data_IF_585235310483
#
_entry.id   IF_585235310483
#
_cell.length_a   1.000
_cell.length_b   1.000
_cell.length_c   1.000
_cell.angle_alpha   90.00
_cell.angle_beta   90.00
_cell.angle_gamma   90.00
#
_symmetry.space_group_name_H-M   'P 1'
#
loop_
_entity.id
_entity.type
_entity.pdbx_description
1 polymer ?
#
# COMPACT_ATOMS: atom_id res chain seq x y z
N UNK A 1 21.53 -7.27 -3.26
CA UNK A 1 20.52 -7.30 -3.40
C UNK A 1 19.33 -6.43 -2.57
N UNK A 2 19.33 -6.64 -1.28
CA UNK A 2 18.54 -5.42 -0.38
C UNK A 2 18.53 -4.09 -0.70
N UNK A 3 19.67 -3.29 -1.72
CA UNK A 3 19.54 -2.08 -1.89
C UNK A 3 17.98 -1.77 -3.28
N UNK A 4 18.65 -2.53 -4.07
CA UNK A 4 18.11 -2.68 -5.46
C UNK A 4 17.05 -3.14 -4.99
N UNK A 5 16.15 -3.99 -4.23
CA UNK A 5 14.91 -4.18 -3.85
C UNK A 5 14.03 -2.97 -3.27
N UNK A 6 14.88 -2.23 -1.87
CA UNK A 6 14.28 -1.09 -1.64
C UNK A 6 14.55 -0.22 -2.37
N UNK A 7 15.04 0.38 -3.34
CA UNK A 7 15.04 1.20 -4.16
C UNK A 7 13.71 0.85 -5.22
N UNK A 8 13.87 -0.15 -5.29
CA UNK A 8 12.57 -0.46 -6.39
C UNK A 8 11.29 -0.27 -5.90
N UNK A 9 10.93 -0.77 -4.84
CA UNK A 9 9.96 -0.59 -3.69
C UNK A 9 9.46 0.22 -3.49
N UNK A 10 10.47 1.67 -3.16
CA UNK A 10 10.35 3.11 -2.98
C UNK A 10 10.05 3.77 -4.01
N UNK A 11 10.54 3.45 -5.06
CA UNK A 11 10.22 3.81 -6.31
C UNK A 11 8.36 3.45 -7.03
N UNK A 12 8.23 1.88 -6.94
CA UNK A 12 6.82 1.81 -6.95
C UNK A 12 5.72 2.30 -6.38
N UNK A 13 6.06 2.48 -5.19
CA UNK A 13 5.07 2.85 -3.66
C UNK A 13 4.66 3.93 -3.47
N UNK A 14 5.98 4.61 -3.39
CA UNK A 14 6.05 5.68 -2.98
C UNK A 14 6.62 7.18 -3.67
N UNK A 15 7.12 6.97 -4.88
CA UNK A 15 7.33 8.38 -6.11
C UNK A 15 6.18 8.58 -6.74
N UNK A 16 4.95 7.52 -6.82
CA UNK A 16 4.09 7.64 -7.63
C UNK A 16 2.99 9.36 -7.03
N UNK A 17 2.46 8.51 -5.58
CA UNK A 17 1.93 9.51 -4.96
C UNK A 17 2.94 10.78 -4.49
N UNK A 18 4.00 10.97 -4.64
CA UNK A 18 4.70 11.67 -4.26
C UNK A 18 4.50 12.95 -5.42
N UNK A 19 5.01 12.49 -6.42
CA UNK A 19 4.89 13.13 -7.74
C UNK A 19 3.43 13.58 -8.35
N UNK A 20 2.25 12.75 -7.82
CA UNK A 20 0.75 13.30 -7.95
C UNK A 20 0.79 14.49 -6.95
N UNK A 21 1.07 13.97 -5.80
CA UNK A 21 0.76 15.44 -4.55
C UNK A 21 1.60 16.84 -5.14
N UNK A 22 3.35 16.51 -5.75
CA UNK A 22 3.62 17.51 -6.38
C UNK A 22 3.06 18.28 -7.71
N UNK A 23 3.24 17.39 -8.79
CA UNK A 23 2.75 17.49 -10.09
C UNK A 23 1.19 17.98 -10.51
N UNK A 24 0.14 17.37 -9.66
CA UNK A 24 -1.07 16.49 -10.09
C UNK A 24 -1.93 16.70 -8.83
N UNK A 25 -1.74 17.64 -8.66
CA UNK A 25 -3.10 17.59 -7.30
C UNK A 25 -3.68 17.04 -6.87
N UNK A 26 -2.96 15.71 -6.61
CA UNK A 26 -3.65 14.68 -5.73
C UNK A 26 -3.76 14.91 -4.24
N UNK A 27 -5.08 14.88 -4.10
CA UNK A 27 -5.45 14.87 -2.63
C UNK A 27 -5.42 13.97 -1.70
N UNK A 28 -5.32 14.26 -0.37
CA UNK A 28 -4.78 12.64 0.57
C UNK A 28 -5.80 11.45 0.30
N UNK A 29 -7.16 11.76 0.33
CA UNK A 29 -7.86 10.50 -0.22
C UNK A 29 -7.82 9.94 -1.65
N UNK A 30 -7.02 10.69 -2.30
CA UNK A 30 -6.78 10.49 -3.65
C UNK A 30 -5.62 9.07 -3.39
N UNK A 31 -5.00 10.09 -2.92
CA UNK A 31 -3.00 8.95 -3.08
C UNK A 31 -4.11 7.74 -1.95
N UNK A 32 -4.80 8.10 -0.75
CA UNK A 32 -5.25 6.59 0.00
C UNK A 32 -6.25 5.30 -0.92
N UNK A 33 -6.43 6.32 -2.12
CA UNK A 33 -7.29 5.18 -3.00
C UNK A 33 -5.90 4.40 -3.38
N UNK A 34 -4.86 5.04 -3.75
CA UNK A 34 -4.32 4.52 -5.13
C UNK A 34 -3.73 3.05 -3.88
N UNK A 35 -3.07 3.69 -2.59
CA UNK A 35 -2.38 2.89 -1.57
C UNK A 35 -3.43 1.79 -1.76
N UNK A 36 -4.70 1.83 -0.85
CA UNK A 36 -5.97 0.66 -0.99
C UNK A 36 -6.08 -0.01 -2.52
N UNK A 37 -6.02 0.22 -3.01
CA UNK A 37 -5.86 -0.39 -4.33
C UNK A 37 -5.17 -1.41 -4.82
N UNK A 38 -3.83 -0.91 -4.18
CA UNK A 38 -2.80 -1.58 -4.77
C UNK A 38 -2.41 -2.61 -3.02
N UNK A 39 -3.00 -2.32 -2.05
CA UNK A 39 -3.30 -3.09 -0.99
C UNK A 39 -4.17 -4.24 -1.51
N UNK A 40 -5.32 -4.25 -1.92
CA UNK A 40 -6.61 -5.12 -2.52
C UNK A 40 -5.42 -5.95 -3.44
N UNK A 41 -4.99 -5.37 -4.13
CA UNK A 41 -4.16 -6.46 -5.60
C UNK A 41 -3.41 -7.08 -4.64
N UNK A 42 -2.26 -7.11 -3.97
CA UNK A 42 -1.26 -7.52 -3.10
C UNK A 42 -1.58 -8.58 -2.51
N UNK A 43 -3.26 -8.32 -1.81
CA UNK A 43 -4.13 -9.73 -1.05
C UNK A 43 -4.71 -10.33 -1.56
N UNK A 44 -5.00 -10.19 -3.01
CA UNK A 44 -5.66 -10.96 -4.05
C UNK A 44 -4.48 -12.12 -4.46
N UNK A 45 -3.64 -11.61 -4.66
CA UNK A 45 -2.25 -12.20 -4.74
C UNK A 45 -1.77 -13.00 -3.82
N UNK A 46 -2.05 -13.17 -2.91
CA UNK A 46 -1.03 -13.06 -1.46
C UNK A 46 -1.26 -15.20 -1.76
N UNK A 47 -2.53 -15.65 -2.43
CA UNK A 47 -2.22 -17.22 -2.59
C UNK A 47 -1.42 -17.55 -3.36
N UNK A 48 -0.76 -17.03 -4.58
CA UNK A 48 -0.25 -17.12 -5.53
C UNK A 48 1.20 -17.28 -5.33
N UNK A 49 1.20 -15.90 -4.12
CA UNK A 49 2.83 -15.98 -3.66
C UNK A 49 3.06 -17.25 -2.25
N UNK A 50 2.07 -17.46 -1.55
CA UNK A 50 2.40 -18.48 -0.32
C UNK A 50 2.36 -19.85 -1.03
N UNK A 51 2.09 -20.26 -2.20
CA UNK A 51 2.16 -21.17 -3.47
C UNK A 51 3.58 -21.25 -4.00
N UNK A 52 4.22 -20.19 -3.87
CA UNK A 52 5.49 -20.29 -3.85
C UNK A 52 6.31 -20.89 -3.15
N UNK A 53 5.98 -21.33 -1.78
CA UNK A 53 6.80 -21.93 -0.95
C UNK A 53 6.23 -22.97 -0.32
N UNK A 54 6.64 -24.18 -1.20
CA UNK A 54 5.91 -25.57 -0.74
C UNK A 54 6.61 -25.97 0.49
N UNK A 55 7.92 -25.44 0.73
CA UNK A 55 8.76 -26.20 1.90
C UNK A 55 8.58 -25.44 3.38
N UNK A 56 7.68 -24.18 3.33
CA UNK A 56 7.57 -23.59 4.56
C UNK A 56 6.14 -23.84 4.81
N UNK A 57 6.37 -24.30 6.34
CA UNK A 57 5.20 -24.67 7.38
C UNK A 57 4.67 -23.15 7.79
N UNK A 58 3.43 -23.00 7.00
CA UNK A 58 3.16 -21.73 7.93
C UNK A 58 2.15 -21.43 8.84
N UNK A 59 2.67 -21.04 9.60
CA UNK A 59 1.63 -20.65 11.03
C UNK A 59 0.12 -20.61 10.55
N UNK A 60 -1.11 -21.33 11.69
CA UNK A 60 -1.90 -21.46 11.41
C UNK A 60 -2.67 -19.80 11.06
N UNK A 61 -3.88 -19.52 10.03
CA UNK A 61 -4.47 -18.24 10.03
C UNK A 61 -3.20 -17.70 9.23
N UNK A 62 -2.18 -17.77 8.95
CA UNK A 62 -1.31 -16.93 8.21
C UNK A 62 -1.93 -16.21 6.74
N UNK A 63 -2.58 -17.12 6.41
CA UNK A 63 -3.43 -15.94 5.21
C UNK A 63 -4.45 -15.45 5.50
N UNK A 64 -5.30 -15.61 6.88
CA UNK A 64 -6.50 -15.15 7.02
C UNK A 64 -5.94 -13.46 7.54
N UNK A 65 -5.21 -13.83 8.80
CA UNK A 65 -4.54 -12.78 9.24
C UNK A 65 -3.91 -11.65 7.97
N UNK A 66 -3.37 -11.76 6.81
CA UNK A 66 -2.97 -11.08 6.11
C UNK A 66 -4.32 -10.33 5.40
N UNK A 67 -5.63 -11.05 5.27
CA UNK A 67 -7.04 -10.53 4.71
C UNK A 67 -7.46 -9.52 5.75
N UNK A 68 -7.04 -10.17 7.12
CA UNK A 68 -8.21 -8.86 8.08
C UNK A 68 -7.28 -7.62 8.11
N UNK A 69 -6.26 -7.70 8.54
CA UNK A 69 -5.32 -7.04 8.66
C UNK A 69 -5.13 -5.88 7.22
N UNK A 70 -5.22 -6.57 5.70
CA UNK A 70 -5.79 -5.49 4.76
C UNK A 70 -7.10 -4.94 4.52
N UNK A 71 -8.10 -5.92 5.19
CA UNK A 71 -9.86 -4.96 5.64
C UNK A 71 -9.34 -4.11 6.45
N UNK A 72 -8.49 -4.15 7.60
CA UNK A 72 -9.01 -2.91 8.78
C UNK A 72 -8.27 -1.92 8.31
N UNK A 73 -7.04 -2.22 7.74
CA UNK A 73 -6.54 -0.74 6.61
C UNK A 73 -7.77 0.21 5.97
N UNK A 74 -8.01 -0.93 4.35
CA UNK A 74 -8.94 0.36 3.76
C UNK A 74 -10.45 0.46 4.90
N UNK A 75 -10.58 -0.25 5.95
CA UNK A 75 -11.46 0.77 6.94
C UNK A 75 -11.01 1.57 8.07
N UNK A 76 -9.64 1.93 8.47
CA UNK A 76 -9.50 2.72 9.31
C UNK A 76 -8.99 4.13 7.85
N UNK A 77 -8.56 3.82 7.18
CA UNK A 77 -8.10 5.29 5.83
C UNK A 77 -9.33 5.91 5.46
N UNK A 78 -10.74 5.04 5.15
CA UNK A 78 -12.03 5.75 5.24
C UNK A 78 -12.21 6.36 5.91
N UNK A 79 -12.47 5.76 7.73
CA UNK A 79 -12.88 6.64 8.81
C UNK A 79 -11.89 7.58 8.89
N UNK A 80 -10.49 7.49 8.78
CA UNK A 80 -9.62 8.94 8.68
C UNK A 80 -10.00 9.94 8.07
N UNK A 81 -10.41 9.14 6.58
CA UNK A 81 -10.86 10.43 6.16
C UNK A 81 -12.17 10.89 6.21
N UNK A 82 -12.83 10.69 6.52
CA UNK A 82 -14.33 10.88 7.21
C UNK A 82 -14.00 11.79 8.20
N UNK A 83 -12.99 11.58 9.44
CA UNK A 83 -13.48 12.63 10.57
C UNK A 83 -12.34 13.97 9.88
N UNK A 84 -11.31 13.39 9.33
CA UNK A 84 -10.52 15.04 8.66
C UNK A 84 -10.89 15.38 7.65
N UNK A 85 -11.37 14.81 6.54
CA UNK A 85 -11.74 15.57 5.52
C UNK A 85 -13.40 16.05 5.37
N UNK A 86 -13.80 17.34 5.48
CA UNK A 86 -15.06 17.46 5.35
C UNK A 86 -15.88 18.66 4.58
N UNK A 87 -16.72 18.21 3.64
CA UNK A 87 -17.65 16.85 3.53
C UNK A 87 -16.56 16.24 2.64
N UNK A 88 -16.80 14.63 3.20
CA UNK A 88 -16.73 13.69 1.84
C UNK A 88 -17.33 12.95 1.67
N UNK A 89 -17.20 12.55 0.37
CA UNK A 89 -18.75 11.79 -0.56
C UNK A 89 -17.56 11.08 -1.22
N UNK A 90 -17.37 9.97 -0.56
CA UNK A 90 -16.54 8.61 -1.07
C UNK A 90 -17.27 8.57 -2.58
N UNK A 91 -17.93 8.04 -2.94
CA UNK A 91 -18.31 7.22 -4.13
C UNK A 91 -17.87 8.65 -4.92
N UNK A 92 -18.22 9.99 -5.07
CA UNK A 92 -17.58 10.70 -5.68
C UNK A 92 -16.21 11.00 -6.10
N UNK A 93 -15.41 10.64 -4.77
CA UNK A 93 -14.08 10.47 -4.62
C UNK A 93 -13.68 9.29 -5.38
N UNK A 94 -14.47 8.19 -5.34
CA UNK A 94 -13.75 6.97 -5.93
C UNK A 94 -14.03 7.00 -7.66
N UNK A 95 -15.06 7.57 -7.92
CA UNK A 95 -15.07 8.06 -9.13
C UNK A 95 -14.33 9.34 -10.08
N UNK A 96 -14.02 10.06 -8.98
CA UNK A 96 -12.88 11.17 -9.27
C UNK A 96 -11.56 10.20 -9.61
N UNK A 97 -11.27 9.23 -8.78
CA UNK A 97 -10.11 8.75 -8.71
C UNK A 97 -9.94 7.76 -10.31
N UNK A 98 -11.29 7.36 -10.56
CA UNK A 98 -10.92 6.72 -11.84
C UNK A 98 -11.17 7.54 -13.06
N UNK A 99 -11.94 8.68 -13.03
CA UNK A 99 -12.02 9.26 -14.13
C UNK A 99 -11.28 10.50 -13.93
N UNK A 100 -10.27 11.19 -13.11
CA UNK A 100 -9.80 12.15 -13.06
C UNK A 100 -8.52 11.81 -14.49
N UNK A 101 -8.55 13.12 -15.29
CA UNK A 101 -7.66 13.15 -16.57
C UNK A 101 -6.80 13.69 -16.28
N UNK A 102 -5.70 13.26 -16.07
CA UNK A 102 -4.09 13.39 -16.67
C UNK A 102 -3.52 13.82 -18.07
N UNK A 103 -2.80 14.09 -18.62
CA UNK A 103 -2.58 14.39 -20.35
C UNK A 103 -3.41 13.88 -20.85
N UNK A 104 -4.85 13.89 -20.94
CA UNK A 104 -5.90 13.53 -21.80
C UNK A 104 -6.63 12.35 -21.61
N UNK A 105 -5.32 11.08 -20.64
CA UNK A 105 -6.26 9.90 -20.09
C UNK A 105 -6.83 9.75 -18.96
N UNK A 106 -7.78 9.26 -18.51
CA UNK A 106 -8.68 8.86 -17.05
C UNK A 106 -7.60 8.31 -16.56
N UNK A 107 -6.66 8.90 -15.25
CA UNK A 107 -5.99 7.80 -14.38
C UNK A 107 -6.00 6.44 -14.04
N UNK A 108 -7.71 6.75 -13.61
CA UNK A 108 -7.51 5.06 -13.41
C UNK A 108 -7.68 3.87 -14.38
N UNK A 109 -7.74 4.36 -15.36
CA UNK A 109 -7.57 3.19 -16.72
C UNK A 109 -5.48 3.34 -16.99
N UNK A 110 -4.83 4.00 -16.13
CA UNK A 110 -3.32 3.81 -16.51
C UNK A 110 -3.06 3.00 -15.05
N UNK A 111 -3.25 3.68 -13.73
CA UNK A 111 -3.04 3.25 -12.63
C UNK A 111 -3.63 1.99 -11.90
N UNK A 112 -4.55 1.11 -12.38
CA UNK A 112 -5.12 0.32 -12.06
C UNK A 112 -4.59 -1.11 -12.98
N UNK A 113 -4.42 -1.11 -14.19
CA UNK A 113 -3.67 -1.66 -14.66
C UNK A 113 -2.26 -1.86 -14.11
N UNK A 114 -1.49 -0.74 -13.86
CA UNK A 114 0.11 -0.80 -13.84
C UNK A 114 -0.05 -1.13 -12.11
N UNK A 115 -0.43 -1.21 -11.08
CA UNK A 115 -0.49 -2.21 -10.09
C UNK A 115 -0.93 -3.40 -9.92
N UNK A 116 -1.90 -3.76 -11.03
CA UNK A 116 -2.22 -4.94 -11.64
C UNK A 116 -0.55 -5.52 -11.72
N UNK A 117 -0.10 -5.02 -13.27
CA UNK A 117 1.19 -5.73 -14.00
C UNK A 117 2.55 -5.76 -12.72
N UNK A 118 2.43 -4.34 -11.65
CA UNK A 118 3.45 -4.28 -10.85
C UNK A 118 3.44 -5.47 -9.97
N UNK A 119 2.46 -5.93 -9.49
CA UNK A 119 2.06 -7.43 -9.00
C UNK A 119 2.38 -8.80 -9.69
N UNK A 120 2.01 -9.04 -10.95
CA UNK A 120 2.39 -9.73 -11.97
C UNK A 120 3.63 -10.18 -12.08
N UNK A 121 4.80 -8.73 -12.51
CA UNK A 121 5.76 -8.53 -12.52
C UNK A 121 6.99 -8.73 -11.60
N UNK A 122 6.55 -8.53 -10.12
CA UNK A 122 7.32 -8.79 -8.82
C UNK A 122 7.21 -10.39 -8.77
N UNK A 123 5.80 -10.96 -8.68
CA UNK A 123 5.89 -12.61 -8.68
C UNK A 123 6.80 -13.05 -9.61
N UNK A 124 6.68 -12.89 -11.06
CA UNK A 124 7.89 -13.17 -11.90
C UNK A 124 9.27 -13.23 -12.05
N UNK A 125 9.44 -12.34 -11.05
CA UNK A 125 10.62 -11.69 -10.74
C UNK A 125 11.28 -12.80 -9.70
N UNK A 126 10.52 -12.82 -8.57
CA UNK A 126 10.91 -13.59 -7.61
C UNK A 126 11.02 -14.72 -8.13
N UNK A 127 10.09 -15.31 -8.95
CA UNK A 127 10.26 -16.82 -9.56
C UNK A 127 11.80 -16.74 -10.41
N UNK A 128 11.95 -15.97 -10.96
CA UNK A 128 13.07 -16.10 -12.40
C UNK A 128 14.48 -15.70 -11.73
N UNK A 129 14.51 -14.88 -10.01
CA UNK A 129 15.72 -14.69 -9.50
C UNK A 129 15.80 -15.79 -8.67
N UNK A 130 15.28 -16.92 -8.70
CA UNK A 130 15.48 -18.11 -7.69
C UNK A 130 15.71 -17.81 -6.00
N UNK A 131 15.06 -16.24 -5.42
CA UNK A 131 15.09 -16.61 -4.53
C UNK A 131 14.51 -17.46 -3.34
N UNK A 132 15.83 -17.76 -2.16
CA UNK A 132 15.40 -18.27 -1.34
C UNK A 132 14.15 -18.83 -0.60
N UNK A 133 13.57 -19.74 -0.28
CA UNK A 133 11.90 -19.58 0.44
C UNK A 133 12.19 -19.12 1.64
N UNK A 134 12.87 -19.05 2.66
CA UNK A 134 12.93 -18.68 3.75
C UNK A 134 13.39 -17.32 3.74
N UNK A 135 13.82 -16.32 2.91
CA UNK A 135 13.92 -15.17 2.53
C UNK A 135 12.82 -14.39 2.17
N UNK A 136 11.71 -14.91 1.01
CA UNK A 136 10.55 -14.76 0.82
C UNK A 136 9.39 -15.13 1.60
N UNK A 137 9.78 -16.21 2.57
CA UNK A 137 9.01 -15.94 3.43
C UNK A 137 8.93 -14.55 4.98
N UNK A 138 9.97 -14.41 5.26
CA UNK A 138 10.69 -13.47 5.57
C UNK A 138 9.99 -12.20 5.37
N UNK A 139 10.08 -11.72 4.13
CA UNK A 139 9.05 -10.87 3.29
C UNK A 139 7.85 -10.55 3.31
N UNK A 140 7.38 -11.60 3.45
CA UNK A 140 5.86 -11.66 3.85
C UNK A 140 5.35 -11.26 5.37
N UNK A 141 5.98 -12.02 6.39
CA UNK A 141 5.87 -12.09 7.40
C UNK A 141 6.26 -10.70 7.68
N UNK A 142 7.02 -9.82 7.42
CA UNK A 142 7.64 -8.58 7.79
C UNK A 142 6.84 -7.66 7.21
N UNK A 143 6.13 -8.02 5.90
CA UNK A 143 4.80 -6.89 5.50
C UNK A 143 3.37 -7.17 6.27
N UNK A 144 3.23 -8.49 6.57
CA UNK A 144 2.18 -8.42 7.91
C UNK A 144 2.52 -7.61 9.34
N UNK A 145 3.64 -7.66 9.47
CA UNK A 145 4.18 -6.65 10.32
C UNK A 145 4.11 -5.24 10.56
N UNK A 146 4.75 -5.06 9.25
CA UNK A 146 3.94 -3.81 8.95
C UNK A 146 2.95 -3.02 8.99
N UNK A 147 1.89 -3.92 8.11
CA UNK A 147 0.65 -3.43 8.45
C UNK A 147 -0.10 -3.60 9.13
N UNK A 148 0.41 -4.15 10.52
CA UNK A 148 -0.15 -4.03 11.61
C UNK A 148 0.77 -2.18 12.38
N UNK A 149 1.85 -2.14 11.94
CA UNK A 149 2.14 -1.19 12.98
C UNK A 149 1.76 -0.12 12.02
N UNK A 150 1.00 -0.06 10.45
CA UNK A 150 0.51 0.99 9.94
C UNK A 150 -1.28 0.87 10.62
N UNK A 151 -1.66 -0.01 10.81
CA UNK A 151 -3.06 0.08 11.52
C UNK A 151 -2.61 0.79 12.87
N UNK A 152 -1.54 0.95 13.58
CA UNK A 152 -1.81 1.49 14.73
C UNK A 152 -1.33 2.92 14.63
N UNK A 153 -0.80 3.08 13.79
CA UNK A 153 -0.30 4.61 13.06
C UNK A 153 -1.56 5.49 12.45
N UNK A 154 -2.40 4.50 11.80
CA UNK A 154 -4.06 4.97 11.26
C UNK A 154 -4.55 5.17 12.66
N UNK A 155 -4.87 4.28 13.35
CA UNK A 155 -5.29 4.99 14.99
C UNK A 155 -5.21 5.77 15.40
N UNK A 156 -3.67 6.10 15.56
CA UNK A 156 -3.24 7.39 16.52
C UNK A 156 -3.67 8.37 15.43
N UNK A 157 -3.43 8.96 14.32
CA UNK A 157 -3.95 9.17 13.45
C UNK A 157 -5.34 9.71 13.93
N UNK A 158 -6.56 8.75 13.43
CA UNK A 158 -7.51 9.19 14.09
C UNK A 158 -7.62 9.77 15.23
N UNK A 159 -7.51 9.06 16.00
CA UNK A 159 -7.36 9.78 17.42
C UNK A 159 -7.23 11.39 17.51
N UNK A 160 -5.79 11.25 16.74
CA UNK A 160 -5.51 12.87 16.44
C UNK A 160 -6.27 14.25 15.95
N UNK A 161 -6.94 13.16 14.95
CA UNK A 161 -7.71 14.11 14.35
C UNK A 161 -9.21 14.19 15.00
N UNK A 162 -9.66 13.60 15.80
CA UNK A 162 -10.79 13.87 16.69
C UNK A 162 -10.78 15.03 17.72
N UNK A 163 -8.71 15.12 18.15
CA UNK A 163 -9.04 16.20 19.10
C UNK A 163 -8.56 17.56 18.31
N UNK A 164 -7.82 17.70 17.43
CA UNK A 164 -7.21 18.77 16.51
C UNK A 164 -7.62 18.52 15.37
N UNK A 165 -7.80 19.68 14.66
CA UNK A 165 -7.91 19.94 13.00
C UNK A 165 -6.33 19.64 12.26
N UNK A 166 -6.51 18.26 11.62
CA UNK A 166 -5.36 18.16 11.17
C UNK A 166 -5.57 18.47 9.74
N UNK A 167 -4.64 19.51 8.82
CA UNK A 167 -4.75 19.58 7.71
C UNK A 167 -4.28 18.67 6.83
N UNK A 168 -5.31 18.35 5.66
CA UNK A 168 -5.17 17.68 4.45
C UNK A 168 -3.32 17.74 3.43
N UNK A 169 -2.66 18.73 4.15
CA UNK A 169 -1.71 18.43 3.52
C UNK A 169 -0.68 17.95 4.69
N UNK A 170 -1.07 17.88 5.74
CA UNK A 170 0.07 17.10 6.56
C UNK A 170 -0.57 15.76 6.16
N UNK A 171 -1.59 15.12 6.48
CA UNK A 171 -1.95 13.45 6.05
C UNK A 171 -1.46 12.91 5.38
N UNK A 172 -1.10 13.87 3.75
CA UNK A 172 -0.62 13.49 2.52
C UNK A 172 0.96 13.28 2.58
N UNK A 173 1.62 14.78 3.53
CA UNK A 173 2.98 14.00 4.13
C UNK A 173 3.13 12.73 4.93
N UNK A 174 2.59 12.39 5.43
CA UNK A 174 2.29 11.23 6.55
C UNK A 174 2.12 10.40 6.08
N UNK A 175 1.36 10.23 4.91
CA UNK A 175 0.85 9.05 4.35
C UNK A 175 2.16 8.34 3.41
N UNK A 176 2.64 9.56 2.79
CA UNK A 176 4.08 9.47 1.79
C UNK A 176 5.59 9.06 2.56
N UNK A 177 5.07 9.80 3.94
CA UNK A 177 6.80 9.53 4.65
C UNK A 177 6.12 7.90 4.95
N UNK A 178 5.12 7.26 5.63
CA UNK A 178 4.86 5.97 5.49
C UNK A 178 5.36 4.87 4.38
N UNK A 179 4.88 5.22 3.47
CA UNK A 179 5.37 4.64 2.54
C UNK A 179 6.61 4.53 2.30
N UNK A 180 7.63 5.80 2.27
CA UNK A 180 8.77 5.57 1.93
C UNK A 180 9.74 4.92 2.75
N UNK A 181 9.05 4.36 4.40
CA UNK A 181 10.06 3.90 5.70
C UNK A 181 9.71 2.17 5.39
N UNK A 182 8.19 2.28 4.90
CA UNK A 182 8.08 0.43 5.30
C UNK A 182 9.08 -0.35 4.44
N UNK A 183 9.53 0.06 3.12
CA UNK A 183 10.01 -0.85 2.57
C UNK A 183 11.63 -1.65 3.07
N UNK A 184 12.37 -0.15 4.51
CA UNK A 184 13.42 -0.96 4.84
C UNK A 184 12.95 -1.41 6.12
N UNK A 185 11.90 -1.87 6.26
CA UNK A 185 11.42 -2.41 7.63
C UNK A 185 11.57 -4.06 6.86
N UNK A 186 10.44 -3.79 5.62
CA UNK A 186 10.02 -5.16 4.92
C UNK A 186 11.43 -5.90 4.11
N UNK A 187 12.47 -5.08 3.74
CA UNK A 187 13.43 -6.04 3.28
C UNK A 187 14.64 -5.91 3.86
N UNK A 188 14.14 -5.53 5.57
CA UNK A 188 15.74 -5.41 6.73
C UNK A 188 16.79 -6.75 6.45
N UNK A 189 16.20 -8.11 6.81
CA UNK A 189 16.78 -9.28 6.78
C UNK A 189 16.61 -10.24 5.75
N UNK A 190 16.60 -9.51 4.58
CA UNK A 190 17.66 -10.06 3.73
C UNK A 190 19.04 -10.25 4.12
N UNK A 191 19.67 -10.99 4.10
CA UNK A 191 20.96 -11.31 4.55
C UNK A 191 21.28 -12.24 3.89
#
# INVERSE_FOLDING_TARGET
MKKVEIISAILGDAMLPLVGFLFWDWGFYFIALFFLFDLVIRTLFLNKKLALLPSIVFPKGFFVKSVVLAALEIALLHFLSYVSLKPIIFTDEIWAFLSYEELGIAQGFLLLPLLFFNEVIRLRNEKKVGTPQNVRFEILKNSQLVGLVRIVFWSILIFGSCLFSVSETALVVLLILMLFVQPFWIYRNMA
#
